data_IF_574731545580
#
_entry.id   IF_574731545580
#
_cell.length_a   1.000
_cell.length_b   1.000
_cell.length_c   1.000
_cell.angle_alpha   90.00
_cell.angle_beta   90.00
_cell.angle_gamma   90.00
#
_symmetry.space_group_name_H-M   'P 1'
#
loop_
_entity.id
_entity.type
_entity.pdbx_description
1 polymer ?
#
# COMPACT_ATOMS: atom_id res chain seq x y z
N UNK A 1 -2.61 9.02 -6.35
CA UNK A 1 -2.81 9.32 -5.19
C UNK A 1 -3.29 10.09 -4.36
N UNK A 2 -3.88 11.41 -4.64
CA UNK A 2 -4.77 12.53 -4.23
C UNK A 2 -6.21 11.87 -3.20
N UNK A 3 -6.40 10.88 -4.65
CA UNK A 3 -7.74 9.66 -4.38
C UNK A 3 -7.69 9.11 -3.18
N UNK A 4 -6.58 8.55 -2.94
CA UNK A 4 -5.81 7.53 -1.42
C UNK A 4 -6.20 8.06 -0.11
N UNK A 5 -5.62 9.08 -0.34
CA UNK A 5 -4.60 9.61 0.63
C UNK A 5 -4.51 11.14 0.98
N UNK A 6 -5.17 12.13 1.92
CA UNK A 6 -4.74 13.09 2.13
C UNK A 6 -3.50 13.86 1.96
N UNK A 7 -3.39 14.83 1.20
CA UNK A 7 -1.99 15.21 0.92
C UNK A 7 -1.25 15.42 2.21
N UNK A 8 -1.34 15.45 3.17
CA UNK A 8 -0.39 15.97 4.81
C UNK A 8 -0.05 14.43 5.44
N UNK A 9 -0.89 13.53 4.49
CA UNK A 9 -0.56 12.05 4.89
C UNK A 9 0.25 11.48 3.68
N UNK A 10 0.35 11.80 2.80
CA UNK A 10 0.99 11.27 1.88
C UNK A 10 2.91 11.45 2.18
N UNK A 11 3.37 9.81 1.78
CA UNK A 11 4.83 10.20 1.80
C UNK A 11 5.87 11.33 1.03
N UNK A 12 4.99 11.55 0.26
CA UNK A 12 6.11 12.79 -0.70
C UNK A 12 7.24 12.08 -1.51
N UNK A 13 7.40 10.58 -1.34
CA UNK A 13 8.55 10.02 -2.06
C UNK A 13 9.96 10.44 -1.70
N UNK A 14 10.37 10.71 -0.78
CA UNK A 14 11.81 11.38 0.00
C UNK A 14 11.91 10.13 0.80
N UNK A 15 11.31 9.23 1.69
CA UNK A 15 11.65 8.09 2.36
C UNK A 15 12.96 7.40 2.16
N UNK A 16 13.61 6.35 3.05
CA UNK A 16 14.34 5.32 3.06
C UNK A 16 13.79 3.94 2.68
N UNK A 17 12.36 4.27 2.30
CA UNK A 17 11.58 3.12 2.41
C UNK A 17 10.46 3.23 1.66
N UNK A 18 10.45 2.40 0.98
CA UNK A 18 8.46 2.48 -0.07
C UNK A 18 6.91 2.42 1.00
N UNK A 19 6.58 3.23 0.96
CA UNK A 19 5.37 3.76 1.47
C UNK A 19 4.46 4.80 0.61
N UNK A 20 3.23 4.69 0.64
CA UNK A 20 2.20 5.76 -0.27
C UNK A 20 2.12 6.99 1.21
N UNK A 21 1.63 6.72 2.27
CA UNK A 21 1.30 7.25 3.55
C UNK A 21 1.45 6.91 4.54
N UNK A 22 1.12 7.47 5.68
CA UNK A 22 1.47 7.67 6.77
C UNK A 22 0.03 8.09 7.67
N UNK A 23 -1.01 6.75 8.19
CA UNK A 23 -1.71 7.41 9.08
C UNK A 23 -2.08 6.51 10.20
N UNK A 24 -2.65 7.06 10.97
CA UNK A 24 -2.45 6.39 12.61
C UNK A 24 -1.40 5.68 13.20
N UNK A 25 -0.06 6.14 12.77
CA UNK A 25 1.26 5.68 13.23
C UNK A 25 1.80 4.11 12.53
N UNK A 26 1.20 3.96 11.51
CA UNK A 26 1.48 2.84 10.72
C UNK A 26 1.59 3.88 8.98
N UNK A 27 2.66 2.73 8.26
CA UNK A 27 3.24 2.98 7.07
C UNK A 27 2.49 2.65 6.16
N UNK A 28 1.60 3.09 5.32
CA UNK A 28 0.48 2.25 4.56
C UNK A 28 1.80 2.19 2.99
N UNK A 29 1.37 1.13 2.22
CA UNK A 29 1.82 0.71 0.69
C UNK A 29 0.57 -0.10 0.23
N UNK A 30 0.24 1.27 -0.90
CA UNK A 30 -0.73 0.24 -2.00
C UNK A 30 -0.19 -0.61 -3.44
N UNK A 31 -0.62 -1.85 -3.41
CA UNK A 31 -0.32 -2.27 -4.79
C UNK A 31 -1.25 -2.83 -5.83
N UNK A 32 -1.85 -1.47 -5.47
CA UNK A 32 -3.35 -1.25 -6.63
C UNK A 32 -2.61 -1.41 -8.22
N UNK A 33 -1.56 -0.84 -8.61
CA UNK A 33 -0.87 -0.46 -9.90
C UNK A 33 0.14 -1.85 -10.51
N UNK A 34 0.19 -2.96 -9.74
CA UNK A 34 0.65 -4.34 -9.93
C UNK A 34 2.10 -3.84 -9.60
N UNK A 35 2.77 -3.08 -9.39
CA UNK A 35 4.40 -2.53 -9.82
C UNK A 35 5.03 -3.81 -9.16
N UNK A 36 5.63 -4.46 -9.52
CA UNK A 36 6.26 -5.41 -9.21
C UNK A 36 7.76 -4.99 -8.42
N UNK A 37 8.44 -4.37 -8.99
CA UNK A 37 9.56 -3.31 -8.62
C UNK A 37 9.37 -2.67 -7.43
N UNK A 38 7.91 -2.38 -7.19
CA UNK A 38 8.17 -1.78 -5.47
C UNK A 38 7.85 -2.50 -4.25
N UNK A 39 7.26 -3.78 -5.09
CA UNK A 39 6.76 -4.75 -4.16
C UNK A 39 7.87 -5.43 -3.59
N UNK A 40 9.29 -6.16 -4.45
CA UNK A 40 10.27 -6.21 -4.45
C UNK A 40 11.14 -5.46 -3.10
N UNK A 41 11.32 -3.83 -3.50
CA UNK A 41 11.88 -3.04 -2.79
C UNK A 41 11.09 -3.03 -1.23
N UNK A 42 9.62 -2.94 -0.96
CA UNK A 42 8.88 -3.39 -0.17
C UNK A 42 9.49 -4.50 1.04
N UNK A 43 9.83 -5.53 0.45
CA UNK A 43 10.04 -6.76 0.78
C UNK A 43 11.68 -6.58 1.62
N UNK A 44 12.09 -5.84 0.83
CA UNK A 44 13.63 -5.71 1.63
C UNK A 44 13.63 -4.86 2.52
N UNK A 45 12.76 -3.78 2.87
CA UNK A 45 12.35 -3.15 3.90
C UNK A 45 11.81 -3.67 5.44
N UNK A 46 10.67 -4.85 5.08
CA UNK A 46 10.42 -5.58 6.16
C UNK A 46 10.92 -6.18 6.80
N UNK A 47 12.04 -6.49 5.94
CA UNK A 47 12.90 -7.54 7.06
C UNK A 47 14.07 -6.47 7.95
N UNK A 48 13.50 -5.53 7.71
CA UNK A 48 14.34 -4.17 8.53
C UNK A 48 13.40 -4.20 9.65
N UNK A 49 11.94 -3.24 9.67
CA UNK A 49 11.10 -2.82 10.28
C UNK A 49 9.60 -3.66 9.92
N UNK A 50 9.34 -4.31 10.61
CA UNK A 50 8.05 -5.60 10.06
C UNK A 50 6.81 -4.47 10.73
N UNK A 51 6.94 -4.39 12.23
CA UNK A 51 6.13 -3.88 13.06
C UNK A 51 5.16 -2.71 12.91
N UNK A 52 5.65 -1.85 11.70
CA UNK A 52 4.55 -0.76 11.72
C UNK A 52 3.60 -0.38 10.14
N UNK A 53 3.75 -1.11 9.37
CA UNK A 53 3.27 -1.52 7.96
C UNK A 53 1.66 -2.04 8.00
N UNK A 54 1.02 -1.48 6.89
CA UNK A 54 -0.20 -2.10 6.59
C UNK A 54 -0.16 -2.13 4.95
N UNK A 55 -1.04 -3.16 4.30
CA UNK A 55 -1.10 -3.00 3.12
C UNK A 55 -2.25 -2.89 2.44
N UNK A 56 -2.47 -1.83 1.08
CA UNK A 56 -3.70 -1.37 1.04
C UNK A 56 -3.88 -2.33 -0.59
N UNK A 57 -4.84 -3.36 -0.53
CA UNK A 57 -4.61 -3.76 -1.96
C UNK A 57 -6.20 -4.34 -1.86
N UNK A 58 -6.14 -4.89 -3.66
CA UNK A 58 -7.53 -5.41 -3.79
C UNK A 58 -7.64 -7.22 -3.08
N UNK A 59 -9.26 -7.43 -2.84
CA UNK A 59 -9.19 -9.00 -2.22
C UNK A 59 -8.31 -10.24 -3.13
N UNK A 60 -8.31 -9.91 -4.59
CA UNK A 60 -8.00 -10.81 -5.32
C UNK A 60 -6.35 -11.13 -5.47
N UNK A 61 -5.47 -10.04 -4.69
CA UNK A 61 -4.63 -9.79 -4.52
C UNK A 61 -3.58 -10.36 -3.59
N UNK A 62 -4.10 -11.05 -2.59
CA UNK A 62 -4.32 -10.69 -1.17
C UNK A 62 -3.37 -12.20 -0.90
N UNK A 63 -3.40 -13.03 -2.06
CA UNK A 63 -2.96 -14.49 -2.16
C UNK A 63 -1.36 -14.76 -2.59
N UNK A 64 -1.43 -13.80 -3.51
CA UNK A 64 0.26 -13.44 -3.79
C UNK A 64 0.72 -12.93 -2.84
N UNK A 65 0.35 -12.09 -2.37
CA UNK A 65 1.29 -10.69 -1.43
C UNK A 65 1.25 -11.34 -0.02
N UNK A 66 0.33 -12.38 -0.40
CA UNK A 66 0.47 -13.18 1.83
C UNK A 66 1.73 -14.70 1.45
N UNK A 67 1.84 -15.05 0.47
CA UNK A 67 2.63 -15.86 -0.69
C UNK A 67 4.35 -15.38 -0.50
N UNK A 68 4.57 -13.66 -0.72
CA UNK A 68 5.23 -13.39 -1.20
C UNK A 68 6.14 -12.43 0.24
N UNK A 69 5.21 -11.99 1.10
CA UNK A 69 5.51 -11.02 1.85
C UNK A 69 5.42 -11.85 3.55
N UNK A 70 4.70 -13.12 3.42
CA UNK A 70 4.71 -13.98 4.62
C UNK A 70 3.28 -13.45 5.47
N UNK A 71 3.39 -14.45 6.47
CA UNK A 71 1.72 -14.37 7.52
C UNK A 71 1.25 -13.35 7.97
N UNK A 72 2.28 -12.68 8.65
CA UNK A 72 2.51 -11.67 9.32
C UNK A 72 2.04 -10.05 9.35
N UNK A 73 1.97 -9.83 7.37
CA UNK A 73 1.57 -8.26 7.01
C UNK A 73 -0.08 -8.23 7.12
N UNK A 74 -0.07 -7.14 8.05
CA UNK A 74 -1.62 -6.74 7.95
C UNK A 74 -1.85 -6.12 6.69
N UNK A 75 -3.47 -6.81 6.20
CA UNK A 75 -3.92 -6.33 4.71
C UNK A 75 -5.16 -5.79 5.18
N UNK A 76 -5.52 -4.63 4.18
CA UNK A 76 -6.39 -3.63 4.11
C UNK A 76 -7.46 -3.46 2.99
N UNK A 77 -8.16 -4.08 2.43
CA UNK A 77 -8.92 -4.37 1.41
C UNK A 77 -9.76 -2.94 0.38
N UNK A 78 -9.75 -2.69 -0.63
CA UNK A 78 -10.20 -1.98 -1.01
C UNK A 78 -11.43 -2.73 -2.27
N UNK A 79 -12.27 -2.29 -2.37
CA UNK A 79 -13.14 -2.50 -3.76
C UNK A 79 -12.77 -1.66 -5.05
N UNK A 80 -12.66 -2.20 -6.31
CA UNK A 80 -12.35 -1.71 -7.22
C UNK A 80 -13.20 -0.95 -7.83
N UNK A 81 -14.66 -1.34 -7.41
CA UNK A 81 -15.67 -0.33 -8.26
C UNK A 81 -15.79 1.07 -7.23
N UNK A 82 -15.32 0.94 -5.72
CA UNK A 82 -15.15 1.99 -4.95
C UNK A 82 -13.86 2.89 -5.52
N UNK A 83 -13.03 2.32 -5.87
CA UNK A 83 -12.00 2.74 -6.60
C UNK A 83 -12.03 4.02 -7.97
N UNK A 84 -12.90 2.67 -8.77
CA UNK A 84 -13.37 3.33 -10.26
C UNK A 84 -14.30 4.87 -10.03
N UNK A 85 -15.11 4.35 -8.85
CA UNK A 85 -15.95 5.73 -8.57
C UNK A 85 -15.36 6.79 -8.32
N UNK A 86 -14.44 6.56 -7.80
CA UNK A 86 -13.86 7.61 -6.91
C UNK A 86 -12.97 8.25 -8.00
N UNK A 87 -12.62 7.52 -8.89
CA UNK A 87 -11.13 8.21 -10.25
C UNK A 87 -12.25 8.82 -11.01
N UNK A 88 -13.85 8.48 -11.18
CA UNK A 88 -14.86 9.48 -11.86
C UNK A 88 -14.95 10.49 -11.24
N UNK A 89 -15.17 10.95 -10.13
CA UNK A 89 -15.57 12.02 -9.04
C UNK A 89 -14.59 13.20 -9.40
N UNK A 90 -13.08 12.37 -9.74
CA UNK A 90 -11.59 13.59 -10.02
C UNK A 90 -11.68 14.09 -11.14
N UNK A 91 -12.44 13.52 -12.02
CA UNK A 91 -11.92 14.20 -13.66
C UNK A 91 -13.20 15.57 -13.30
#
# INVERSE_FOLDING_TARGET
MNLLFEKETQSGGTGMMEYDAYLGGKYVYSFLDQNLARLIRLREAFQAQANSFEILCFPEQRCLLEEYLGHHVPFKFLDMKMVEEALEMEE
#
